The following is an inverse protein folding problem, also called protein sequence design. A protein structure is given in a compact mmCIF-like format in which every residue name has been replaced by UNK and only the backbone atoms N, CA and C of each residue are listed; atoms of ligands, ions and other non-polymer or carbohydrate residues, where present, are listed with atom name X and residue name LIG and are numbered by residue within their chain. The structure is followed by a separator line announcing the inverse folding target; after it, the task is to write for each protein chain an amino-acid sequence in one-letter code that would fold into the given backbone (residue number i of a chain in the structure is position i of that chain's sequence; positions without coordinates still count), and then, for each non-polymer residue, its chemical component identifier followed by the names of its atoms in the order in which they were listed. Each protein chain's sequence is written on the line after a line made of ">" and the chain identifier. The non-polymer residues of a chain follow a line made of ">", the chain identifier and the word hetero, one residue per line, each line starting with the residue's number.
data_IF_302905023853
#
_entry.id   IF_302905023853
#
_cell.length_a   1.000
_cell.length_b   1.000
_cell.length_c   1.000
_cell.angle_alpha   90.00
_cell.angle_beta   90.00
_cell.angle_gamma   90.00
#
_symmetry.space_group_name_H-M   'P 1'
#
loop_
_entity.id
_entity.type
_entity.pdbx_description
1 polymer ?
#
# COMPACT_ATOMS: atom_id res chain seq x y z
N UNK A 1 -17.32 20.63 -5.46
CA UNK A 1 -16.79 19.40 -4.20
C UNK A 1 -17.03 18.27 -5.30
N UNK A 2 -18.64 18.09 -5.77
CA UNK A 2 -18.84 17.20 -6.03
C UNK A 2 -18.54 16.65 -7.51
N UNK A 3 -18.64 18.18 -8.10
CA UNK A 3 -17.09 17.47 -9.68
C UNK A 3 -16.37 17.31 -9.55
N UNK A 4 -15.67 17.78 -8.51
CA UNK A 4 -14.23 17.41 -8.09
C UNK A 4 -13.90 15.80 -8.02
N UNK A 5 -14.53 15.42 -7.40
CA UNK A 5 -14.53 13.98 -7.00
C UNK A 5 -15.04 13.29 -7.93
N UNK A 6 -16.07 13.46 -9.26
CA UNK A 6 -16.04 12.84 -10.10
C UNK A 6 -15.01 12.87 -10.96
N UNK A 7 -14.48 14.33 -11.42
CA UNK A 7 -13.63 14.06 -12.48
C UNK A 7 -12.33 13.34 -12.12
N UNK A 8 -11.94 13.01 -10.69
CA UNK A 8 -10.96 12.16 -9.88
C UNK A 8 -11.12 10.53 -10.54
N UNK A 9 -12.95 10.99 -10.01
CA UNK A 9 -13.17 9.16 -10.28
C UNK A 9 -13.34 8.98 -11.15
N UNK A 10 -13.41 9.89 -12.67
CA UNK A 10 -13.03 9.22 -13.88
C UNK A 10 -11.64 9.45 -14.52
N UNK A 11 -11.15 10.08 -13.59
CA UNK A 11 -9.11 9.79 -14.26
C UNK A 11 -8.53 8.68 -13.54
N UNK A 12 -9.26 7.90 -12.67
CA UNK A 12 -8.99 6.60 -11.98
C UNK A 12 -8.76 5.56 -13.60
N UNK A 13 -10.21 5.62 -13.58
CA UNK A 13 -10.70 4.68 -15.47
C UNK A 13 -9.36 4.65 -16.15
N UNK A 14 -8.80 5.51 -17.15
CA UNK A 14 -7.32 5.38 -17.89
C UNK A 14 -6.27 4.93 -17.30
N UNK A 15 -6.55 5.18 -15.53
CA UNK A 15 -5.08 5.11 -14.89
C UNK A 15 -5.04 3.33 -14.48
N UNK A 16 -6.23 2.84 -14.58
CA UNK A 16 -6.25 1.34 -13.92
C UNK A 16 -6.20 1.00 -15.20
N UNK A 17 -6.86 1.16 -16.87
CA UNK A 17 -6.84 0.67 -17.78
C UNK A 17 -5.52 0.83 -18.32
N UNK A 18 -4.29 1.95 -17.84
CA UNK A 18 -2.85 2.20 -18.54
C UNK A 18 -1.93 0.83 -17.14
N UNK A 19 -2.08 1.29 -16.32
CA UNK A 19 -1.54 0.01 -15.15
C UNK A 19 -1.96 -1.72 -15.60
N UNK A 20 -3.36 -1.86 -15.58
CA UNK A 20 -3.67 -3.15 -15.49
C UNK A 20 -2.99 -3.33 -17.22
N UNK A 21 -2.52 -3.11 -17.97
CA UNK A 21 -1.86 -3.01 -19.64
C UNK A 21 -0.71 -3.55 -19.63
N UNK A 22 -0.38 -2.63 -18.56
CA UNK A 22 1.67 -2.84 -18.27
C UNK A 22 1.88 -3.82 -17.53
N UNK A 23 1.14 -3.57 -16.40
CA UNK A 23 1.09 -5.16 -15.66
C UNK A 23 0.97 -6.50 -16.58
N UNK A 24 -0.29 -6.30 -17.48
CA UNK A 24 -0.21 -7.91 -18.25
C UNK A 24 0.77 -7.79 -18.99
N UNK A 25 1.03 -6.58 -19.71
CA UNK A 25 2.60 -6.63 -20.59
C UNK A 25 3.78 -7.41 -20.06
N UNK A 26 4.03 -6.83 -18.81
CA UNK A 26 5.36 -7.34 -18.01
C UNK A 26 5.22 -8.56 -17.81
N UNK A 27 4.17 -9.21 -17.09
CA UNK A 27 4.23 -10.61 -17.28
C UNK A 27 4.12 -11.59 -18.00
N UNK A 28 3.82 -11.08 -19.29
CA UNK A 28 4.32 -11.43 -20.97
C UNK A 28 5.40 -11.76 -21.24
N UNK A 29 6.37 -10.25 -21.29
CA UNK A 29 7.44 -9.96 -21.61
C UNK A 29 8.74 -10.95 -20.31
N UNK A 30 8.00 -11.62 -18.80
CA UNK A 30 8.87 -11.85 -18.14
C UNK A 30 9.01 -13.28 -18.72
N UNK A 31 10.57 -13.84 -18.30
CA UNK A 31 10.84 -14.93 -18.47
C UNK A 31 9.93 -16.24 -17.73
N UNK A 32 9.47 -16.72 -18.37
CA UNK A 32 8.34 -18.61 -17.92
C UNK A 32 7.72 -18.81 -18.96
N UNK A 33 7.22 -19.89 -19.24
CA UNK A 33 5.72 -20.00 -19.82
C UNK A 33 5.02 -20.75 -18.35
N UNK A 34 3.74 -20.12 -18.62
CA UNK A 34 2.79 -20.62 -17.99
C UNK A 34 2.00 -22.15 -17.71
N UNK A 35 2.48 -22.49 -18.72
CA UNK A 35 1.90 -23.47 -18.93
C UNK A 35 3.40 -24.98 -18.50
N UNK A 36 4.49 -24.59 -18.49
CA UNK A 36 6.07 -25.06 -18.28
C UNK A 36 5.43 -25.37 -15.94
N UNK A 37 4.94 -23.89 -15.90
CA UNK A 37 4.85 -23.72 -14.40
C UNK A 37 3.65 -25.02 -14.20
N UNK A 38 2.53 -24.71 -14.81
CA UNK A 38 1.48 -26.03 -14.42
C UNK A 38 1.80 -26.59 -14.75
N UNK A 39 2.43 -27.97 -15.91
CA UNK A 39 2.38 -29.09 -16.06
C UNK A 39 3.90 -29.32 -15.44
N UNK A 40 4.91 -28.62 -14.96
CA UNK A 40 5.78 -29.23 -14.43
C UNK A 40 6.60 -29.30 -15.41
N UNK A 41 8.15 -29.45 -15.30
CA UNK A 41 9.39 -29.42 -16.57
C UNK A 41 9.18 -31.06 -17.14
N UNK A 42 8.74 -31.71 -16.49
CA UNK A 42 8.42 -33.40 -17.29
C UNK A 42 7.36 -33.40 -18.31
N UNK A 43 6.37 -32.77 -18.88
CA UNK A 43 5.08 -32.70 -18.79
C UNK A 43 5.41 -33.16 -20.31
N UNK A 44 5.06 -33.67 -21.31
CA UNK A 44 5.07 -33.89 -22.46
C UNK A 44 4.28 -32.30 -23.54
N UNK A 45 4.64 -32.68 -24.30
CA UNK A 45 4.73 -31.60 -25.39
C UNK A 45 3.14 -31.26 -25.95
N UNK A 46 2.18 -32.40 -25.93
CA UNK A 46 0.93 -32.58 -25.79
C UNK A 46 -0.33 -31.80 -24.41
N UNK A 47 0.78 -32.77 -23.93
CA UNK A 47 0.06 -31.58 -22.06
C UNK A 47 0.32 -30.17 -21.90
N UNK A 48 1.77 -29.62 -22.65
CA UNK A 48 1.62 -28.30 -22.45
C UNK A 48 0.55 -27.49 -23.44
N UNK A 49 0.61 -27.97 -24.68
CA UNK A 49 -0.32 -27.44 -25.94
C UNK A 49 -1.70 -27.65 -25.31
N UNK A 50 -2.46 -28.45 -24.43
CA UNK A 50 -3.80 -28.16 -24.39
C UNK A 50 -4.04 -27.62 -23.12
N UNK A 51 -2.64 -27.58 -22.39
CA UNK A 51 -2.58 -26.51 -21.19
C UNK A 51 -2.97 -24.94 -21.52
N UNK A 52 -1.75 -24.65 -22.85
CA UNK A 52 -1.88 -23.87 -23.67
C UNK A 52 -3.32 -22.87 -23.97
N UNK A 53 -4.01 -24.21 -24.94
CA UNK A 53 -5.39 -23.89 -25.22
C UNK A 53 -6.31 -23.79 -24.44
N UNK A 54 -6.47 -24.44 -23.20
CA UNK A 54 -7.28 -24.75 -21.92
C UNK A 54 -7.42 -22.66 -21.32
N UNK A 55 -5.86 -22.51 -21.54
CA UNK A 55 -5.74 -21.18 -20.50
C UNK A 55 -6.28 -19.84 -21.44
N UNK A 56 -6.35 -20.40 -22.81
CA UNK A 56 -5.88 -19.22 -23.88
C UNK A 56 -4.49 -18.84 -24.36
N UNK A 57 -3.82 -19.54 -23.83
CA UNK A 57 -2.38 -18.66 -24.26
C UNK A 57 -1.77 -18.87 -25.43
N UNK A 58 -2.49 -19.47 -26.41
CA UNK A 58 -2.52 -19.37 -27.90
C UNK A 58 -3.17 -18.11 -28.51
N UNK A 59 -3.92 -17.32 -27.73
CA UNK A 59 -4.46 -16.67 -28.45
C UNK A 59 -3.52 -14.89 -28.97
N UNK A 60 -3.84 -14.17 -29.74
CA UNK A 60 -3.65 -12.79 -29.57
C UNK A 60 -3.48 -12.10 -28.56
N UNK A 61 -2.22 -11.69 -28.48
CA UNK A 61 -2.31 -11.03 -26.71
C UNK A 61 -3.40 -9.76 -26.38
N UNK A 62 -4.25 -8.84 -27.69
CA UNK A 62 -4.83 -8.02 -27.41
C UNK A 62 -6.17 -8.95 -26.74
N UNK A 63 -6.76 -10.43 -27.68
CA UNK A 63 -7.85 -11.03 -26.87
C UNK A 63 -7.91 -11.60 -26.04
N UNK A 64 -6.33 -12.18 -25.71
CA UNK A 64 -6.10 -12.35 -24.07
C UNK A 64 -6.04 -11.34 -22.64
N UNK A 65 -5.90 -10.07 -23.32
CA UNK A 65 -6.12 -9.01 -22.35
C UNK A 65 -7.93 -8.73 -22.30
N UNK A 66 -8.06 -8.76 -23.48
CA UNK A 66 -9.97 -8.31 -23.17
C UNK A 66 -10.87 -9.29 -22.85
N UNK A 67 -10.93 -10.76 -22.73
CA UNK A 67 -11.18 -11.50 -22.16
C UNK A 67 -10.90 -11.55 -20.62
N UNK A 68 -9.70 -11.29 -20.30
CA UNK A 68 -9.12 -11.29 -18.71
C UNK A 68 -10.17 -10.08 -18.74
N UNK A 69 -10.04 -8.84 -18.89
CA UNK A 69 -10.63 -7.79 -18.32
C UNK A 69 -12.11 -7.64 -18.34
N UNK A 70 -12.60 -8.31 -19.69
CA UNK A 70 -14.49 -8.86 -18.90
C UNK A 70 -14.55 -9.64 -17.91
N UNK A 71 -13.74 -10.46 -17.77
CA UNK A 71 -13.83 -11.28 -15.98
C UNK A 71 -13.64 -10.58 -15.40
N UNK A 72 -12.56 -9.70 -14.93
CA UNK A 72 -12.73 -8.91 -13.79
C UNK A 72 -13.78 -7.96 -13.64
N UNK A 73 -14.06 -7.13 -14.91
CA UNK A 73 -15.64 -6.49 -15.05
C UNK A 73 -16.77 -6.99 -14.44
N UNK A 74 -17.14 -8.10 -14.36
CA UNK A 74 -17.77 -9.35 -13.94
C UNK A 74 -17.80 -9.58 -12.04
N UNK A 75 -16.53 -8.97 -11.43
CA UNK A 75 -16.17 -9.77 -10.58
C UNK A 75 -15.21 -11.02 -10.49
N UNK A 76 -14.87 -11.46 -11.63
CA UNK A 76 -14.45 -12.86 -11.70
C UNK A 76 -12.82 -12.57 -11.85
N UNK A 77 -12.03 -12.64 -10.66
CA UNK A 77 -10.37 -12.25 -10.49
C UNK A 77 -9.67 -13.26 -11.16
N UNK A 78 -10.32 -14.73 -11.40
CA UNK A 78 -9.85 -15.73 -11.12
C UNK A 78 -9.16 -16.93 -10.30
N UNK A 79 -8.11 -17.42 -10.41
CA UNK A 79 -7.45 -18.33 -9.66
C UNK A 79 -5.85 -18.07 -9.68
N UNK A 80 -5.54 -17.63 -8.70
CA UNK A 80 -4.02 -18.15 -8.59
C UNK A 80 -3.01 -19.53 -9.23
N UNK A 81 -2.54 -19.30 -10.60
CA UNK A 81 -1.71 -20.65 -10.83
C UNK A 81 -0.72 -21.05 -9.49
N UNK A 82 -0.12 -20.13 -9.01
CA UNK A 82 0.97 -20.17 -8.03
C UNK A 82 0.24 -21.04 -6.92
N UNK A 83 -0.79 -20.02 -5.89
CA UNK A 83 -1.32 -20.72 -4.90
C UNK A 83 -2.70 -21.88 -4.90
N UNK A 84 -2.50 -21.88 -6.34
CA UNK A 84 -4.01 -22.76 -6.27
C UNK A 84 -5.56 -22.25 -5.47
N UNK A 85 -5.47 -20.55 -5.10
CA UNK A 85 -6.49 -20.29 -4.53
C UNK A 85 -7.32 -19.13 -5.69
N UNK A 86 -8.37 -18.84 -5.10
CA UNK A 86 -9.07 -17.68 -5.71
C UNK A 86 -7.86 -15.94 -5.77
N UNK A 87 -7.78 -15.43 -6.14
CA UNK A 87 -7.30 -14.26 -6.35
C UNK A 87 -7.90 -13.52 -5.38
N UNK A 88 -9.11 -13.23 -4.90
CA UNK A 88 -9.71 -12.55 -4.73
C UNK A 88 -9.17 -12.77 -2.49
N UNK A 89 -8.91 -14.23 -2.46
CA UNK A 89 -8.46 -14.61 -0.88
C UNK A 89 -7.18 -13.88 -0.93
N UNK A 90 -6.60 -14.08 -2.37
CA UNK A 90 -4.61 -13.36 -2.01
C UNK A 90 -4.54 -12.32 -1.80
N UNK A 91 -5.55 -11.23 -2.78
CA UNK A 91 -5.21 -10.23 -2.31
C UNK A 91 -6.77 -9.51 -1.49
N UNK A 92 -7.42 -10.01 -1.39
CA UNK A 92 -8.59 -8.70 -0.29
C UNK A 92 -7.85 -8.55 1.05
N UNK A 93 -7.33 -9.45 1.52
CA UNK A 93 -6.78 -9.75 3.01
C UNK A 93 -5.57 -8.11 2.86
N UNK A 94 -4.41 -8.21 1.61
CA UNK A 94 -3.47 -7.69 1.95
C UNK A 94 -4.13 -6.08 1.90
N UNK A 95 -5.05 -5.72 0.73
CA UNK A 95 -5.69 -4.67 0.73
C UNK A 95 -6.53 -4.06 1.80
N UNK A 96 -7.01 -4.70 2.41
CA UNK A 96 -7.42 -4.33 3.92
C UNK A 96 -6.41 -3.98 4.65
N UNK A 97 -5.29 -5.17 4.95
CA UNK A 97 -4.04 -4.51 5.58
C UNK A 97 -3.49 -2.93 4.94
N UNK A 98 -3.34 -2.81 3.91
CA UNK A 98 -3.00 -1.61 3.20
C UNK A 98 -3.74 -0.44 3.55
N UNK A 99 -5.00 -0.45 3.40
CA UNK A 99 -6.24 0.03 3.48
C UNK A 99 -6.09 0.68 5.24
N UNK A 100 -6.22 -0.03 6.08
CA UNK A 100 -6.15 0.06 7.31
C UNK A 100 -4.94 1.12 8.03
N UNK A 101 -3.65 1.04 7.65
CA UNK A 101 -2.15 1.18 7.27
C UNK A 101 -2.40 2.88 6.73
N UNK A 102 -2.93 2.93 5.80
CA UNK A 102 -3.20 4.29 5.44
C UNK A 102 -4.02 4.97 5.45
N UNK A 103 -5.65 4.85 6.38
CA UNK A 103 -6.04 5.70 6.76
C UNK A 103 -5.36 5.81 8.49
N UNK A 104 -5.14 5.06 9.45
CA UNK A 104 -3.63 5.58 10.74
C UNK A 104 -3.23 6.23 10.35
N UNK A 105 -2.14 5.82 9.02
CA UNK A 105 -1.04 6.67 8.91
C UNK A 105 -1.57 8.10 8.28
N UNK A 106 -2.57 7.88 7.64
CA UNK A 106 -3.36 9.25 7.04
C UNK A 106 -3.82 10.61 8.64
N UNK A 107 -4.76 10.01 9.23
CA UNK A 107 -5.55 10.16 10.34
C UNK A 107 -4.86 10.71 11.33
N UNK A 108 -2.95 9.41 11.83
CA UNK A 108 -1.91 10.18 12.81
C UNK A 108 -1.53 11.50 12.71
N UNK A 109 -1.39 11.76 11.11
CA UNK A 109 0.19 12.77 10.16
C UNK A 109 -1.42 13.84 10.06
N UNK A 110 -2.75 13.70 9.89
CA UNK A 110 -3.59 15.21 9.95
C UNK A 110 -3.82 15.80 11.61
N UNK A 111 -4.03 14.79 12.28
CA UNK A 111 -4.01 15.02 14.08
C UNK A 111 -2.86 15.62 14.35
N UNK A 112 -1.49 15.28 14.12
CA UNK A 112 -0.24 15.39 14.80
C UNK A 112 0.12 16.63 13.90
N UNK A 113 -0.08 17.12 12.76
CA UNK A 113 0.44 18.03 12.40
C UNK A 113 -0.31 18.80 12.58
N UNK A 114 -2.02 19.03 12.29
CA UNK A 114 -2.57 20.50 12.57
C UNK A 114 -2.31 20.96 13.98
N UNK A 115 -2.29 19.80 14.58
CA UNK A 115 -2.43 20.74 16.01
C UNK A 115 -0.84 20.80 16.65
N UNK A 116 0.56 19.90 15.60
CA UNK A 116 2.21 20.41 16.43
C UNK A 116 1.73 22.00 15.58
N UNK A 117 1.62 22.45 14.15
CA UNK A 117 1.02 23.50 12.86
C UNK A 117 0.65 24.90 13.95
N UNK A 118 -0.67 24.51 14.73
CA UNK A 118 -1.39 25.84 15.34
C UNK A 118 -0.70 25.83 16.45
N UNK A 119 0.33 25.26 17.43
CA UNK A 119 0.63 25.74 18.70
C UNK A 119 2.09 26.16 18.33
N UNK A 120 2.88 25.90 17.00
CA UNK A 120 3.81 26.29 16.60
C UNK A 120 4.03 27.45 16.26
N UNK A 121 2.76 28.05 15.37
CA UNK A 121 2.40 29.42 15.19
C UNK A 121 1.60 30.13 15.95
N UNK A 122 0.92 29.81 17.25
CA UNK A 122 0.52 30.52 18.24
C UNK A 122 1.60 31.21 19.13
N UNK A 123 3.38 30.93 18.99
CA UNK A 123 4.33 31.59 19.73
C UNK A 123 5.38 31.33 18.53
N UNK A 124 5.35 31.97 17.68
CA UNK A 124 6.43 32.13 16.33
C UNK A 124 7.65 32.32 17.32
N UNK A 125 8.64 31.83 16.60
CA UNK A 125 10.41 31.37 16.92
C UNK A 125 10.40 30.97 18.68
N UNK A 126 9.65 30.75 18.77
CA UNK A 126 9.82 29.84 20.51
C UNK A 126 10.44 28.71 19.88
N UNK A 127 11.09 27.73 21.21
CA UNK A 127 11.33 26.35 21.13
C UNK A 127 10.68 25.02 20.32
N UNK A 128 9.43 25.52 20.63
CA UNK A 128 8.51 24.45 19.80
C UNK A 128 8.17 24.52 18.49
N UNK A 129 8.43 25.88 18.30
CA UNK A 129 8.22 26.29 16.93
C UNK A 129 9.43 25.85 15.85
N UNK A 130 10.25 26.12 16.60
CA UNK A 130 12.14 25.36 15.97
C UNK A 130 11.68 23.91 15.55
N UNK A 131 11.60 23.40 16.68
CA UNK A 131 11.15 22.00 16.61
C UNK A 131 10.58 21.30 15.71
N UNK A 132 9.53 22.01 15.63
CA UNK A 132 8.69 21.78 14.70
C UNK A 132 8.73 21.84 13.26
N UNK A 133 9.59 22.72 12.86
CA UNK A 133 10.15 23.14 11.83
C UNK A 133 11.62 21.93 11.03
N UNK A 134 11.92 21.99 12.41
CA UNK A 134 13.49 20.79 12.46
C UNK A 134 12.71 19.44 11.95
N UNK A 135 11.60 19.17 12.98
CA UNK A 135 10.87 17.76 12.39
C UNK A 135 11.16 17.34 10.87
N UNK A 136 10.43 18.59 10.55
CA UNK A 136 10.21 18.93 8.99
C UNK A 136 11.64 18.37 8.05
N UNK A 137 12.78 19.00 8.47
CA UNK A 137 13.43 18.37 7.77
C UNK A 137 14.22 16.74 7.89
N UNK A 138 14.51 16.44 9.66
CA UNK A 138 14.56 15.06 10.20
C UNK A 138 13.76 13.94 9.59
N UNK A 139 12.03 14.41 9.35
CA UNK A 139 11.51 13.33 8.77
C UNK A 139 11.57 13.41 7.33
N UNK A 140 11.52 14.27 6.62
CA UNK A 140 11.94 14.61 5.26
C UNK A 140 12.91 13.95 4.86
N UNK A 141 13.91 13.86 5.33
CA UNK A 141 15.66 13.49 4.80
C UNK A 141 15.84 11.81 5.46
N UNK A 142 15.15 11.69 6.81
CA UNK A 142 15.29 10.03 6.42
C UNK A 142 14.45 9.12 5.94
N UNK A 143 14.84 8.30 5.34
CA UNK A 143 14.06 7.47 4.07
C UNK A 143 13.24 6.40 5.13
N UNK A 144 11.29 6.48 5.27
CA UNK A 144 10.66 6.00 5.72
C UNK A 144 10.78 4.74 6.01
N UNK A 145 11.39 3.48 4.98
CA UNK A 145 11.64 2.05 5.25
C UNK A 145 12.47 2.01 6.62
N UNK A 146 13.70 3.27 6.72
CA UNK A 146 15.34 2.67 7.66
C UNK A 146 14.46 3.76 8.70
N UNK A 147 13.38 4.48 9.32
CA UNK A 147 12.92 4.72 9.94
C UNK A 147 11.63 3.37 10.80
N UNK A 148 11.31 3.03 9.80
CA UNK A 148 10.59 2.16 9.75
C UNK A 148 11.41 0.68 10.88
N UNK A 149 12.64 0.55 10.37
CA UNK A 149 13.40 -0.48 11.34
C UNK A 149 13.92 -0.29 12.20
N UNK A 150 14.25 1.08 12.49
CA UNK A 150 14.67 1.75 13.70
C UNK A 150 13.91 1.60 14.59
N UNK A 151 12.47 1.76 14.51
CA UNK A 151 11.36 1.41 14.94
C UNK A 151 11.14 0.17 15.65
N UNK A 152 11.45 -0.99 14.77
CA UNK A 152 11.35 -2.25 15.04
C UNK A 152 12.29 -2.51 16.13
N UNK A 153 13.59 -2.07 15.75
CA UNK A 153 14.90 -2.42 16.89
C UNK A 153 14.76 -2.13 18.31
N UNK A 154 14.22 -0.80 18.18
CA UNK A 154 14.10 -0.24 19.28
C UNK A 154 12.87 -0.87 19.91
N UNK A 155 11.63 -0.78 19.85
CA UNK A 155 10.45 -1.25 20.44
C UNK A 155 10.02 -2.75 20.58
N UNK A 156 10.55 -3.33 19.52
CA UNK A 156 10.11 -4.77 19.21
C UNK A 156 11.07 -5.13 19.53
N UNK A 157 11.94 -5.28 19.27
CA UNK A 157 13.96 -5.95 19.55
C UNK A 157 14.07 -5.77 20.98
N UNK A 158 14.72 -4.70 21.31
CA UNK A 158 15.45 -4.16 22.60
C UNK A 158 14.30 -4.00 23.43
N UNK A 159 13.24 -3.10 23.43
CA UNK A 159 11.96 -2.88 24.27
C UNK A 159 10.66 -3.92 24.21
N UNK A 160 11.10 -4.93 23.49
CA UNK A 160 9.71 -5.99 23.64
C UNK A 160 8.17 -5.48 23.98
N UNK A 161 8.05 -3.86 23.84
CA UNK A 161 6.46 -3.35 23.46
C UNK A 161 5.89 -3.73 22.81
N UNK A 162 6.22 -3.69 21.55
CA UNK A 162 5.33 -4.43 20.08
C UNK A 162 5.75 -5.11 19.40
N UNK A 163 4.95 -6.04 19.32
CA UNK A 163 5.08 -7.27 18.33
C UNK A 163 5.74 -6.98 16.85
N UNK A 164 6.54 -6.77 16.18
CA UNK A 164 7.07 -6.79 14.79
C UNK A 164 6.58 -8.12 13.84
N UNK A 165 5.84 -9.14 14.42
CA UNK A 165 5.63 -10.10 13.24
C UNK A 165 4.31 -11.11 13.84
N UNK A 166 3.55 -11.50 13.08
CA UNK A 166 2.63 -12.32 13.88
C UNK A 166 0.70 -11.81 13.74
N UNK A 167 0.76 -10.70 13.22
CA UNK A 167 -0.27 -10.24 13.04
C UNK A 167 -1.69 -10.91 13.63
N UNK A 168 -1.89 -12.37 12.68
CA UNK A 168 -2.90 -13.25 12.80
C UNK A 168 -2.61 -14.20 12.81
N UNK A 169 -2.18 -15.08 14.32
CA UNK A 169 -1.95 -16.58 14.31
C UNK A 169 -2.93 -17.59 13.59
N UNK A 170 -2.76 -18.66 13.02
CA UNK A 170 -3.15 -19.72 12.55
C UNK A 170 -4.00 -20.38 13.87
N UNK A 171 -3.22 -20.59 15.19
CA UNK A 171 -3.60 -21.38 16.21
C UNK A 171 -4.17 -20.42 17.68
N UNK A 172 -4.51 -19.40 17.39
CA UNK A 172 -5.02 -18.75 18.50
C UNK A 172 -4.08 -17.33 18.80
N UNK A 173 -4.89 -16.21 18.45
CA UNK A 173 -4.15 -14.73 18.76
C UNK A 173 -4.63 -14.21 17.60
N UNK A 174 -5.27 -13.44 17.65
CA UNK A 174 -5.85 -12.42 16.14
C UNK A 174 -7.08 -11.75 16.59
N UNK A 175 -7.10 -10.57 17.76
CA UNK A 175 -7.86 -9.82 18.01
C UNK A 175 -7.65 -8.36 17.79
N UNK A 176 -8.99 -7.16 17.36
CA UNK A 176 -8.34 -6.04 16.89
C UNK A 176 -7.40 -5.72 17.89
N UNK A 177 -7.13 -6.45 19.23
CA UNK A 177 -6.11 -5.17 20.43
C UNK A 177 -5.25 -5.85 19.43
N UNK A 178 -4.48 -6.82 19.18
CA UNK A 178 -3.08 -7.56 18.50
C UNK A 178 -3.00 -6.75 16.79
N UNK A 179 -4.19 -6.60 16.32
CA UNK A 179 -3.98 -5.77 14.70
C UNK A 179 -3.59 -4.50 15.24
N UNK A 180 -4.51 -3.73 16.23
CA UNK A 180 -4.02 -2.52 16.79
C UNK A 180 -1.95 -2.92 16.98
N UNK A 181 -1.84 -3.16 18.03
CA UNK A 181 -0.23 -3.39 18.70
C UNK A 181 0.75 -3.06 17.27
N UNK A 182 0.73 -4.15 16.02
CA UNK A 182 0.96 -4.55 14.83
C UNK A 182 0.80 -3.07 14.27
N UNK A 183 -0.30 -2.40 14.05
CA UNK A 183 -0.18 -1.39 13.36
C UNK A 183 0.56 -0.01 14.08
N UNK A 184 0.60 0.19 15.34
CA UNK A 184 1.32 1.45 15.57
C UNK A 184 2.92 1.81 14.99
N UNK A 185 3.67 0.77 14.99
CA UNK A 185 5.19 0.96 14.55
C UNK A 185 4.83 1.32 12.87
N UNK A 186 4.21 0.82 12.37
CA UNK A 186 4.06 1.26 10.38
C UNK A 186 3.68 2.50 10.58
N UNK A 187 2.39 2.66 11.24
CA UNK A 187 1.57 3.54 11.45
C UNK A 187 2.21 4.82 11.78
N UNK A 188 3.62 5.08 12.45
CA UNK A 188 4.48 6.34 12.86
C UNK A 188 5.33 6.46 11.86
N UNK A 189 5.84 5.38 11.31
CA UNK A 189 6.85 5.38 10.14
C UNK A 189 6.31 6.03 9.13
N UNK A 190 5.16 5.27 8.66
CA UNK A 190 4.34 6.13 7.38
C UNK A 190 3.56 7.85 7.93
N UNK A 191 3.78 7.69 8.72
CA UNK A 191 2.54 9.13 9.21
C UNK A 191 3.56 10.61 9.54
N UNK A 192 5.13 9.89 10.14
CA UNK A 192 5.73 10.98 10.34
C UNK A 192 5.81 12.00 10.08
N UNK A 193 6.56 11.61 8.81
CA UNK A 193 6.94 12.82 7.79
C UNK A 193 5.83 13.87 7.02
N UNK A 194 4.81 12.96 6.62
CA UNK A 194 3.45 13.44 6.68
C UNK A 194 2.86 14.44 7.51
N UNK A 195 3.07 14.31 8.81
CA UNK A 195 2.37 14.71 9.76
C UNK A 195 3.76 16.25 10.33
N UNK A 196 4.78 16.10 9.54
CA UNK A 196 5.79 17.20 9.77
C UNK A 196 5.90 17.99 8.61
N UNK A 197 5.44 17.78 7.48
CA UNK A 197 5.44 18.25 6.39
C UNK A 197 3.62 19.15 6.95
N UNK A 198 2.48 18.60 7.07
CA UNK A 198 1.39 19.22 7.50
C UNK A 198 1.70 20.19 8.16
N UNK A 199 2.29 20.14 9.70
CA UNK A 199 2.35 20.87 10.95
C UNK A 199 3.35 22.42 10.23
N UNK A 200 4.25 22.19 9.60
CA UNK A 200 4.84 23.05 8.81
C UNK A 200 4.33 23.97 7.57
N UNK A 201 2.87 23.61 7.03
CA UNK A 201 2.24 24.19 5.79
C UNK A 201 1.16 24.56 7.23
N UNK A 202 0.26 24.28 7.79
CA UNK A 202 -0.58 24.76 8.84
C UNK A 202 -0.04 25.87 9.54
N UNK A 203 1.44 26.04 10.19
CA UNK A 203 2.06 26.96 10.50
C UNK A 203 2.44 28.32 9.57
N UNK A 204 2.96 27.84 8.61
CA UNK A 204 3.03 28.79 7.31
C UNK A 204 1.57 29.63 7.63
N UNK A 205 0.48 28.52 6.80
CA UNK A 205 -1.07 29.64 6.63
C UNK A 205 -1.34 30.24 7.83
N UNK A 206 -1.04 29.92 8.81
CA UNK A 206 -1.74 30.66 10.29
C UNK A 206 -0.79 31.83 10.46
N UNK A 207 0.47 31.85 10.39
CA UNK A 207 1.13 32.93 10.64
C UNK A 207 0.93 33.59 9.52
N UNK A 208 0.54 33.86 8.09
CA UNK A 208 0.23 34.76 6.92
C UNK A 208 -1.25 35.32 7.93
N UNK A 209 -2.13 34.65 8.36
CA UNK A 209 -3.34 34.97 8.92
C UNK A 209 -3.31 36.20 10.18
N UNK A 210 -2.23 35.67 10.80
CA UNK A 210 -1.90 36.20 12.00
C UNK A 210 -1.17 37.69 11.97
N UNK A 211 -0.09 37.50 11.01
CA UNK A 211 0.54 38.67 10.72
C UNK A 211 -0.19 39.88 9.60
#
# INVERSE_FOLDING_TARGET
>A
MTRFIAARLVMIIPILFGVSFFVFMLAHIAPGDVSITLTGPYATEETREKIREAYGLNEPLPVQYGRWLGHILEGDFGKSIANRRTVTDLIFPKFANTLSLAVTSAALAYVIGLFAGIFAASRPYGYFDRFTIASTLMFGSIPPFWFGLLLVLAFSLSLRWLPATGMTNLIGGGGAVDVILHLILPTIAAGAAPAAIIARTVRATMLEVLS
#
